data_IF_693284316201
#
_entry.id   IF_693284316201
#
_cell.length_a   1.000
_cell.length_b   1.000
_cell.length_c   1.000
_cell.angle_alpha   90.00
_cell.angle_beta   90.00
_cell.angle_gamma   90.00
#
_symmetry.space_group_name_H-M   'P 1'
#
loop_
_entity.id
_entity.type
_entity.pdbx_description
1 polymer ?
#
# COMPACT_ATOMS: atom_id res chain seq x y z
N UNK A 1 5.10 23.84 -76.45
CA UNK A 1 4.50 22.57 -77.18
C UNK A 1 4.90 21.18 -75.92
N UNK A 2 4.20 20.83 -75.31
CA UNK A 2 3.24 19.35 -75.66
C UNK A 2 3.95 18.97 -76.73
N UNK A 3 4.24 17.39 -75.69
CA UNK A 3 3.74 16.53 -75.19
C UNK A 3 4.08 16.46 -73.58
N UNK A 4 3.75 15.71 -72.55
CA UNK A 4 2.43 15.16 -72.80
C UNK A 4 2.45 15.20 -70.96
N UNK A 5 1.25 15.73 -70.24
CA UNK A 5 0.55 15.74 -69.07
C UNK A 5 -0.39 14.43 -69.25
N UNK A 6 -0.13 12.78 -69.04
CA UNK A 6 -1.23 11.66 -68.68
C UNK A 6 -0.96 10.83 -67.97
N UNK A 7 -0.90 10.72 -66.44
CA UNK A 7 -1.18 9.39 -65.92
C UNK A 7 -1.00 9.76 -64.49
N UNK A 8 -2.10 10.41 -64.11
CA UNK A 8 -2.62 10.48 -62.42
C UNK A 8 -2.70 8.70 -62.55
N UNK A 9 -2.45 8.04 -61.44
CA UNK A 9 -3.56 7.58 -60.45
C UNK A 9 -3.80 7.92 -59.40
N UNK A 10 -5.04 8.34 -58.59
CA UNK A 10 -5.18 9.04 -57.62
C UNK A 10 -4.52 8.16 -56.49
N UNK A 11 -3.52 8.52 -55.34
CA UNK A 11 -2.96 7.77 -54.52
C UNK A 11 -3.38 8.96 -53.36
N UNK A 12 -3.99 8.24 -52.19
CA UNK A 12 -4.47 8.88 -50.85
C UNK A 12 -3.02 9.67 -50.22
N UNK A 13 -2.32 10.52 -50.67
CA UNK A 13 -1.49 11.21 -49.06
C UNK A 13 -1.99 11.11 -48.17
N UNK A 14 -2.68 10.34 -47.05
CA UNK A 14 -2.55 10.85 -46.02
C UNK A 14 -1.86 11.00 -45.12
N UNK A 15 -2.23 12.60 -44.70
CA UNK A 15 -1.73 13.48 -43.83
C UNK A 15 -2.02 12.55 -42.72
N UNK A 16 -0.87 12.05 -42.28
CA UNK A 16 -0.55 10.85 -41.13
C UNK A 16 -0.89 12.30 -40.11
N UNK A 17 -1.39 12.64 -39.03
CA UNK A 17 -1.11 13.33 -38.34
C UNK A 17 0.08 12.96 -37.80
N UNK A 18 0.70 13.94 -37.47
CA UNK A 18 1.76 14.00 -35.91
C UNK A 18 1.24 13.85 -35.14
N UNK A 19 1.39 12.35 -34.76
CA UNK A 19 0.86 11.62 -33.13
C UNK A 19 1.04 13.69 -31.81
N UNK A 20 -0.22 13.71 -32.32
CA UNK A 20 0.08 15.10 -31.20
C UNK A 20 0.29 14.78 -29.76
N UNK A 21 1.17 14.79 -29.15
CA UNK A 21 1.78 14.86 -28.06
C UNK A 21 1.22 15.48 -27.03
N UNK A 22 0.40 15.47 -26.72
CA UNK A 22 -0.64 15.68 -25.40
C UNK A 22 0.44 15.89 -24.21
N UNK A 23 1.15 16.88 -24.26
CA UNK A 23 1.67 16.99 -22.92
C UNK A 23 0.74 17.19 -22.08
N UNK A 24 0.57 16.60 -21.18
CA UNK A 24 -0.10 16.45 -20.38
C UNK A 24 0.38 17.10 -18.93
N UNK A 25 -0.43 17.50 -18.47
CA UNK A 25 0.06 18.60 -17.21
C UNK A 25 1.25 17.94 -16.13
N UNK A 26 2.42 18.54 -16.06
CA UNK A 26 3.35 17.68 -14.72
C UNK A 26 2.63 17.21 -13.67
N UNK A 27 1.68 17.61 -13.14
CA UNK A 27 0.94 16.55 -12.33
C UNK A 27 -0.04 15.51 -12.59
N UNK A 28 -0.34 15.98 -13.96
CA UNK A 28 -1.76 14.80 -14.66
C UNK A 28 -0.36 13.70 -14.86
N UNK A 29 1.10 13.59 -15.68
CA UNK A 29 1.74 12.67 -15.65
C UNK A 29 2.28 11.92 -13.89
N UNK A 30 2.36 12.79 -13.26
CA UNK A 30 2.75 12.46 -11.71
C UNK A 30 1.66 11.50 -11.09
N UNK A 31 0.38 11.84 -11.33
CA UNK A 31 -0.92 11.22 -10.79
C UNK A 31 -1.15 9.85 -11.00
N UNK A 32 0.14 9.93 -13.11
CA UNK A 32 -0.45 8.55 -13.63
C UNK A 32 0.29 7.67 -12.90
N UNK A 33 2.07 8.38 -13.23
CA UNK A 33 2.86 7.62 -11.94
C UNK A 33 1.95 6.65 -10.89
N UNK A 34 1.94 7.50 -10.23
CA UNK A 34 1.26 7.09 -8.62
C UNK A 34 0.46 5.87 -8.94
N UNK A 35 -0.28 6.25 -9.94
CA UNK A 35 -1.84 5.52 -10.28
C UNK A 35 -1.67 4.00 -10.35
N UNK A 36 -0.45 4.19 -11.83
CA UNK A 36 0.40 2.51 -12.59
C UNK A 36 0.78 2.18 -11.32
N UNK A 37 1.64 2.37 -10.22
CA UNK A 37 2.26 2.15 -8.87
C UNK A 37 1.29 1.45 -8.04
N UNK A 38 0.25 2.25 -7.99
CA UNK A 38 -0.52 1.79 -6.89
C UNK A 38 -1.65 0.57 -7.20
N UNK A 39 -2.09 0.65 -9.03
CA UNK A 39 -2.44 -0.82 -9.18
C UNK A 39 -1.76 -1.94 -9.34
N UNK A 40 -0.24 -1.33 -8.93
CA UNK A 40 0.74 -2.99 -8.88
C UNK A 40 0.66 -3.15 -7.24
N UNK A 41 0.19 -2.53 -6.23
CA UNK A 41 0.33 -2.71 -5.05
C UNK A 41 1.36 -2.32 -4.18
N UNK A 42 1.93 -1.06 -4.94
CA UNK A 42 3.35 -0.15 -4.64
C UNK A 42 2.83 1.15 -4.29
N UNK A 43 3.43 1.70 -2.89
CA UNK A 43 3.19 3.51 -3.01
C UNK A 43 4.85 3.59 -3.70
N UNK A 44 4.50 5.11 -3.69
CA UNK A 44 5.40 6.09 -4.31
C UNK A 44 6.43 6.70 -3.41
N UNK A 45 7.66 6.37 -3.18
CA UNK A 45 8.53 7.79 -1.84
C UNK A 45 8.70 8.75 -2.89
N UNK A 46 8.59 10.20 -2.05
CA UNK A 46 8.74 10.87 -2.66
C UNK A 46 10.06 11.65 -3.06
N UNK A 47 11.36 11.00 -2.21
CA UNK A 47 12.88 10.29 -2.81
C UNK A 47 12.98 9.63 -3.74
N UNK A 48 12.00 8.88 -4.61
CA UNK A 48 11.86 8.43 -5.93
C UNK A 48 11.97 9.59 -7.17
N UNK A 49 11.30 10.59 -6.85
CA UNK A 49 11.53 11.52 -7.57
C UNK A 49 12.56 12.55 -7.72
N UNK A 50 13.80 12.94 -6.38
CA UNK A 50 14.95 13.26 -6.29
C UNK A 50 15.92 12.56 -6.81
N UNK A 51 15.70 11.51 -7.12
CA UNK A 51 16.61 10.46 -7.91
C UNK A 51 16.87 10.60 -9.48
N UNK A 52 17.62 9.83 -9.75
CA UNK A 52 17.72 9.52 -11.21
C UNK A 52 16.69 8.32 -11.81
N UNK A 53 16.33 8.77 -12.73
CA UNK A 53 15.98 9.39 -13.88
C UNK A 53 15.24 11.05 -14.02
N UNK A 54 14.92 10.98 -12.55
CA UNK A 54 13.60 12.20 -12.63
C UNK A 54 14.92 13.86 -12.23
N UNK A 55 15.73 13.59 -11.06
CA UNK A 55 16.10 14.38 -10.39
C UNK A 55 15.89 15.31 -9.96
N UNK A 56 14.12 15.85 -9.91
CA UNK A 56 13.73 16.71 -9.51
C UNK A 56 14.44 17.66 -8.40
N UNK A 57 14.74 19.06 -8.65
CA UNK A 57 14.22 19.89 -7.37
C UNK A 57 13.59 19.33 -6.22
N UNK A 58 14.37 19.73 -5.15
CA UNK A 58 13.53 19.88 -3.82
C UNK A 58 12.40 20.87 -4.02
N UNK A 59 12.65 22.09 -3.98
CA UNK A 59 11.66 23.43 -4.19
C UNK A 59 10.69 22.86 -5.61
N UNK A 60 10.99 22.30 -6.71
CA UNK A 60 10.22 22.24 -7.52
C UNK A 60 9.09 21.36 -7.38
N UNK A 61 9.94 19.93 -6.71
CA UNK A 61 9.15 18.63 -6.55
C UNK A 61 7.66 19.15 -5.62
N UNK A 62 8.44 20.05 -4.62
CA UNK A 62 7.40 20.72 -3.30
C UNK A 62 6.11 21.27 -4.20
N UNK A 63 6.63 22.04 -5.34
CA UNK A 63 5.39 22.95 -5.29
C UNK A 63 4.62 21.89 -6.33
N UNK A 64 5.26 21.21 -7.16
CA UNK A 64 4.59 20.39 -7.98
C UNK A 64 3.29 19.22 -7.24
N UNK A 65 3.70 18.55 -6.25
CA UNK A 65 3.01 17.93 -5.08
C UNK A 65 2.29 19.05 -4.39
N UNK A 66 2.54 20.17 -4.26
CA UNK A 66 1.78 21.06 -3.47
C UNK A 66 -0.16 21.14 -4.57
N UNK A 67 0.62 21.19 -5.69
CA UNK A 67 -0.58 21.94 -6.92
C UNK A 67 -1.33 20.60 -7.07
N UNK A 68 -0.58 19.58 -7.27
CA UNK A 68 -1.35 18.47 -7.61
C UNK A 68 -2.25 18.10 -6.33
N UNK A 69 -2.11 17.99 -5.14
CA UNK A 69 -3.24 18.25 -4.17
C UNK A 69 -3.89 19.24 -4.28
N UNK A 70 -3.98 20.19 -4.46
CA UNK A 70 -5.25 21.01 -4.66
C UNK A 70 -6.46 20.76 -5.81
N UNK A 71 -5.25 19.89 -6.97
CA UNK A 71 -6.42 19.74 -8.13
C UNK A 71 -7.35 18.24 -7.85
N UNK A 72 -8.87 18.97 -8.27
CA UNK A 72 -9.96 18.07 -8.08
C UNK A 72 -10.16 17.07 -9.01
N UNK A 73 -9.04 16.76 -10.65
CA UNK A 73 -8.94 15.47 -11.26
C UNK A 73 -8.15 14.70 -10.36
N UNK A 74 -7.48 14.98 -10.08
CA UNK A 74 -6.38 14.12 -8.82
C UNK A 74 -6.48 14.13 -7.27
N UNK A 75 -7.88 14.09 -7.03
CA UNK A 75 -8.55 13.99 -5.53
C UNK A 75 -8.20 12.55 -5.26
N UNK A 76 -7.71 11.70 -6.09
CA UNK A 76 -7.88 10.32 -5.61
C UNK A 76 -6.42 9.81 -5.32
N UNK A 77 -5.23 11.13 -5.61
CA UNK A 77 -3.92 11.01 -4.92
C UNK A 77 -3.54 11.13 -3.48
N UNK A 78 -3.42 10.59 -2.64
CA UNK A 78 -3.05 10.53 -1.13
C UNK A 78 -1.74 10.22 -0.50
N UNK A 79 -1.37 11.12 -0.18
CA UNK A 79 0.01 11.33 1.06
C UNK A 79 -0.32 10.57 2.13
N UNK A 80 0.94 9.74 2.46
CA UNK A 80 1.08 9.23 3.92
C UNK A 80 2.53 9.82 4.40
N UNK A 81 2.52 10.63 5.43
CA UNK A 81 3.83 10.70 6.01
C UNK A 81 4.18 9.87 6.82
N UNK A 82 5.36 9.29 6.42
CA UNK A 82 6.36 8.02 7.32
C UNK A 82 6.98 8.97 8.20
N UNK A 83 8.11 7.69 9.06
CA UNK A 83 9.09 7.93 9.78
C UNK A 83 10.39 8.41 8.75
N UNK A 84 10.52 7.93 7.69
CA UNK A 84 11.39 8.66 6.75
C UNK A 84 11.18 9.41 5.55
N UNK A 85 10.01 9.09 5.21
CA UNK A 85 9.69 10.08 3.83
C UNK A 85 8.51 10.31 3.92
N UNK A 86 7.44 10.77 2.66
CA UNK A 86 6.33 11.31 2.46
C UNK A 86 6.14 9.55 1.02
N UNK A 87 5.24 9.33 1.22
CA UNK A 87 4.79 8.26 0.00
C UNK A 87 3.23 8.38 -0.52
N UNK A 88 3.22 8.38 -1.52
CA UNK A 88 2.04 8.72 -2.37
C UNK A 88 1.41 7.35 -2.76
N UNK A 89 0.02 7.48 -2.88
CA UNK A 89 -0.89 6.24 -3.60
C UNK A 89 -2.37 6.54 -4.26
N UNK A 90 -2.60 5.89 -5.27
CA UNK A 90 -4.14 6.32 -5.63
C UNK A 90 -5.05 5.44 -5.35
N UNK A 91 -6.09 6.29 -4.46
CA UNK A 91 -7.23 5.59 -3.51
C UNK A 91 -8.42 5.14 -4.78
N UNK A 92 -7.66 5.51 -5.90
CA UNK A 92 -8.56 4.07 -6.89
C UNK A 92 -8.54 2.56 -6.95
N UNK A 93 -7.40 2.32 -6.64
CA UNK A 93 -6.20 1.27 -6.63
C UNK A 93 -5.90 0.32 -5.29
N UNK A 94 -6.01 1.48 -4.48
CA UNK A 94 -5.47 0.64 -3.26
C UNK A 94 -6.10 1.58 -1.57
N UNK A 95 -6.52 0.84 -0.87
CA UNK A 95 -7.09 0.83 0.25
C UNK A 95 -6.35 1.05 1.11
N UNK A 96 -6.88 2.44 2.08
CA UNK A 96 -5.80 3.17 3.44
C UNK A 96 -5.16 2.14 3.49
N UNK A 97 -6.08 1.50 4.40
CA UNK A 97 -5.56 0.10 5.29
C UNK A 97 -4.29 -0.89 4.66
N UNK A 98 -4.29 -0.91 3.63
CA UNK A 98 -3.47 -2.00 2.48
C UNK A 98 -2.28 -0.81 2.39
N UNK A 99 -2.29 0.58 2.00
CA UNK A 99 -1.78 1.27 1.92
C UNK A 99 -0.42 1.34 3.14
N UNK A 100 -1.53 1.43 4.14
CA UNK A 100 -0.80 1.73 5.71
C UNK A 100 0.17 0.82 5.96
N UNK A 101 -0.26 -0.63 5.00
CA UNK A 101 0.62 -1.88 5.59
C UNK A 101 2.08 -1.95 4.78
N UNK A 102 1.88 -1.42 3.53
CA UNK A 102 2.87 -1.34 2.49
C UNK A 102 3.86 0.06 2.98
N UNK A 103 3.33 1.11 3.98
CA UNK A 103 4.48 1.59 4.39
C UNK A 103 4.97 1.20 5.67
N UNK A 104 4.57 0.55 6.51
CA UNK A 104 5.51 0.02 8.00
C UNK A 104 6.28 -1.55 7.14
N UNK A 105 5.94 -1.89 6.39
CA UNK A 105 6.98 -2.43 5.52
C UNK A 105 8.26 -1.70 4.53
N UNK A 106 7.76 -0.41 4.14
CA UNK A 106 9.26 0.03 3.29
C UNK A 106 9.78 0.70 4.58
N UNK A 107 9.35 1.13 5.61
CA UNK A 107 9.86 1.02 6.71
C UNK A 107 10.68 0.28 7.34
N UNK A 108 10.14 -0.84 7.12
CA UNK A 108 10.72 -2.00 7.99
C UNK A 108 10.31 -1.77 9.67
N UNK A 109 9.10 -1.07 10.13
CA UNK A 109 8.76 -1.18 10.88
C UNK A 109 8.09 -2.20 11.51
N UNK A 110 8.64 -3.69 12.23
CA UNK A 110 7.85 -5.13 11.74
C UNK A 110 6.65 -4.69 13.03
N UNK A 111 7.58 -3.95 14.33
CA UNK A 111 6.89 -3.91 15.26
C UNK A 111 5.50 -2.84 15.42
N UNK A 112 5.50 -2.01 14.92
CA UNK A 112 4.07 -1.53 14.35
C UNK A 112 3.65 -2.49 13.46
N UNK A 113 4.06 -2.20 12.60
CA UNK A 113 3.26 -3.37 11.46
C UNK A 113 2.29 -4.52 12.22
N UNK A 114 3.03 -5.23 12.83
CA UNK A 114 2.08 -6.59 13.79
C UNK A 114 0.96 -5.91 14.72
N UNK A 115 1.46 -4.42 15.34
CA UNK A 115 0.32 -3.90 15.98
C UNK A 115 -0.60 -3.52 15.66
N UNK A 116 -0.28 -2.97 14.51
CA UNK A 116 -1.73 -2.20 13.61
C UNK A 116 -2.45 -3.15 13.04
N UNK A 117 -1.74 -4.43 12.57
CA UNK A 117 -2.58 -5.42 12.17
C UNK A 117 -3.51 -6.24 12.62
N UNK A 118 -2.82 -6.54 14.52
CA UNK A 118 -4.04 -6.86 14.61
C UNK A 118 -4.97 -5.59 15.85
N UNK A 119 -4.76 -4.56 16.15
CA UNK A 119 -5.92 -3.55 16.47
C UNK A 119 -6.47 -3.34 15.32
N UNK A 120 -5.87 -3.34 13.64
CA UNK A 120 -7.27 -3.51 12.84
C UNK A 120 -8.07 -4.58 12.31
N UNK A 121 -7.68 -6.32 12.84
CA UNK A 121 -8.60 -6.72 12.78
C UNK A 121 -9.32 -6.96 14.28
N UNK A 122 -9.02 -6.75 15.74
CA UNK A 122 -9.75 -6.63 16.61
C UNK A 122 -10.58 -5.45 16.57
N UNK A 123 -10.68 -4.36 16.07
CA UNK A 123 -11.47 -3.12 15.31
C UNK A 123 -12.68 -3.52 14.47
N UNK A 124 -11.91 -3.78 13.29
CA UNK A 124 -12.95 -3.81 12.27
C UNK A 124 -13.59 -5.18 11.98
N UNK A 125 -12.97 -6.30 12.42
CA UNK A 125 -13.27 -7.81 12.10
C UNK A 125 -14.06 -8.72 13.49
N UNK A 126 -14.06 -7.77 14.74
CA UNK A 126 -13.92 -8.32 16.15
C UNK A 126 -13.67 -9.85 16.57
N UNK A 127 -12.13 -9.94 15.88
CA UNK A 127 -11.50 -11.06 15.56
C UNK A 127 -10.24 -11.15 16.42
N UNK A 128 -9.40 -12.41 16.78
CA UNK A 128 -8.17 -12.26 17.09
C UNK A 128 -7.47 -12.67 16.04
N UNK A 129 -6.13 -12.43 15.54
CA UNK A 129 -4.67 -12.28 14.39
C UNK A 129 -4.01 -13.53 14.50
N UNK A 130 -3.85 -14.36 13.64
CA UNK A 130 -3.30 -15.49 13.60
C UNK A 130 -1.47 -14.93 13.67
N UNK A 131 -0.76 -15.42 14.45
CA UNK A 131 0.80 -15.33 14.08
C UNK A 131 0.78 -15.66 12.53
N UNK A 132 0.61 -17.05 12.10
CA UNK A 132 0.88 -17.38 10.65
C UNK A 132 0.44 -16.71 9.34
N UNK A 133 -0.36 -15.24 10.01
CA UNK A 133 -0.89 -14.46 8.44
C UNK A 133 0.69 -13.28 8.46
N UNK A 134 1.45 -13.71 9.39
CA UNK A 134 2.56 -12.35 9.61
C UNK A 134 3.47 -13.00 8.94
N UNK A 135 3.47 -14.33 8.18
CA UNK A 135 4.81 -14.81 7.36
C UNK A 135 3.68 -15.25 5.70
N UNK A 136 2.89 -14.48 5.89
CA UNK A 136 1.85 -14.12 4.31
C UNK A 136 2.37 -13.03 3.91
N UNK A 137 2.09 -13.42 2.40
CA UNK A 137 2.14 -11.38 1.56
C UNK A 137 0.43 -11.14 2.44
N UNK A 138 1.08 -9.64 2.70
CA UNK A 138 1.83 -8.66 2.01
C UNK A 138 3.42 -8.66 3.19
N UNK A 139 3.65 -9.54 4.55
CA UNK A 139 4.38 -9.19 5.59
C UNK A 139 5.48 -10.03 5.40
N UNK A 140 5.65 -10.94 4.70
CA UNK A 140 6.60 -11.97 4.71
C UNK A 140 7.68 -11.99 5.13
N UNK A 141 7.18 -12.05 6.80
CA UNK A 141 8.26 -11.45 8.40
C UNK A 141 8.45 -13.27 8.39
N UNK A 142 9.85 -13.65 8.56
CA UNK A 142 10.55 -14.77 9.24
C UNK A 142 10.15 -14.90 10.49
N UNK A 143 9.90 -16.21 11.33
CA UNK A 143 9.89 -16.73 12.44
C UNK A 143 10.67 -16.18 12.85
N UNK A 144 12.29 -15.50 12.57
CA UNK A 144 13.09 -15.42 13.78
C UNK A 144 13.07 -12.94 13.77
N UNK A 145 11.98 -12.48 12.38
CA UNK A 145 12.13 -11.11 12.77
C UNK A 145 10.40 -11.07 13.92
N UNK A 146 9.28 -12.32 13.49
CA UNK A 146 8.29 -11.78 14.38
C UNK A 146 8.45 -12.17 15.74
N UNK A 147 9.32 -13.71 15.84
CA UNK A 147 10.35 -13.39 17.46
C UNK A 147 10.35 -12.86 18.35
N UNK A 148 11.27 -11.70 17.39
CA UNK A 148 12.13 -10.69 17.78
C UNK A 148 11.39 -9.40 18.20
N UNK A 149 10.48 -9.50 17.05
CA UNK A 149 9.42 -8.22 17.09
C UNK A 149 8.63 -8.60 18.71
N UNK A 150 7.91 -9.46 18.93
CA UNK A 150 7.13 -9.76 19.67
C UNK A 150 7.28 -9.83 20.99
N UNK A 151 8.98 -10.04 21.08
CA UNK A 151 9.78 -9.18 22.38
C UNK A 151 9.97 -8.57 22.55
N UNK A 152 9.65 -7.45 21.85
CA UNK A 152 9.74 -5.95 21.95
C UNK A 152 8.49 -5.80 22.24
N UNK A 153 7.29 -6.02 21.97
CA UNK A 153 6.29 -5.51 21.62
C UNK A 153 5.74 -6.10 23.36
N UNK A 154 6.20 -6.93 23.44
CA UNK A 154 6.13 -7.43 25.33
C UNK A 154 6.56 -6.38 26.13
N UNK A 155 7.64 -5.58 26.12
CA UNK A 155 8.02 -4.52 26.86
C UNK A 155 8.10 -3.16 26.29
N UNK A 156 7.70 -1.91 25.44
CA UNK A 156 7.43 -1.74 24.59
C UNK A 156 5.99 -0.68 25.09
N UNK A 157 5.91 0.32 25.53
CA UNK A 157 4.89 0.90 25.89
C UNK A 157 3.75 1.20 25.24
N UNK A 158 4.08 1.70 23.97
CA UNK A 158 3.24 1.60 22.58
C UNK A 158 2.58 0.53 22.41
N UNK A 159 3.16 -0.21 23.06
CA UNK A 159 2.03 -1.70 22.29
C UNK A 159 1.78 -2.22 23.59
N UNK A 160 1.96 -2.21 24.61
CA UNK A 160 1.38 -2.47 26.04
C UNK A 160 -0.46 -2.67 25.77
N UNK A 161 -0.99 -2.56 24.79
CA UNK A 161 -2.53 -3.50 24.47
C UNK A 161 -2.33 -4.75 23.63
N UNK A 162 -1.50 -5.08 22.92
CA UNK A 162 -1.10 -6.46 22.77
C UNK A 162 -0.75 -7.28 23.24
N UNK A 163 -1.47 -8.48 23.58
CA UNK A 163 -1.53 -9.72 23.81
C UNK A 163 -1.37 -11.15 23.15
N UNK A 164 -1.09 -11.68 23.99
CA UNK A 164 -1.07 -13.50 23.61
C UNK A 164 -2.09 -14.52 23.24
N UNK A 165 -2.36 -15.16 22.68
CA UNK A 165 -3.56 -16.14 23.38
C UNK A 165 -3.47 -17.06 22.40
N UNK A 166 -3.76 -18.29 22.97
CA UNK A 166 -3.40 -19.96 22.32
C UNK A 166 -4.65 -20.78 22.07
N UNK A 167 -4.88 -21.68 21.09
CA UNK A 167 -5.87 -22.51 20.97
C UNK A 167 -5.30 -23.93 21.63
N UNK A 168 -6.09 -24.83 22.02
CA UNK A 168 -5.48 -26.15 22.88
C UNK A 168 -5.08 -26.78 22.21
N UNK A 169 -4.94 -26.60 20.51
CA UNK A 169 -3.68 -27.19 19.62
C UNK A 169 -2.53 -26.42 19.39
N UNK A 170 -2.33 -25.29 20.40
CA UNK A 170 -0.88 -24.78 20.35
C UNK A 170 -1.24 -23.71 19.32
N UNK A 171 -1.92 -23.35 18.27
CA UNK A 171 -2.15 -22.57 17.54
C UNK A 171 -2.31 -21.12 18.00
N UNK A 172 -1.15 -20.26 17.64
CA UNK A 172 -0.61 -19.06 18.41
C UNK A 172 -1.29 -17.76 17.94
N UNK A 173 -1.81 -16.86 18.40
CA UNK A 173 -2.87 -15.88 18.02
C UNK A 173 -2.41 -14.19 18.68
N UNK A 174 -2.53 -13.29 18.02
CA UNK A 174 -2.31 -11.87 19.10
C UNK A 174 -3.68 -11.10 19.12
N UNK A 175 -4.61 -10.39 20.00
CA UNK A 175 -5.36 -9.21 20.10
C UNK A 175 -4.87 -8.12 20.90
N UNK A 176 -5.62 -7.11 20.91
CA UNK A 176 -5.25 -5.70 21.29
C UNK A 176 -6.67 -5.94 22.44
N UNK A 177 -6.17 -5.27 23.95
CA UNK A 177 -6.94 -5.25 24.38
C UNK A 177 -7.68 -3.85 24.73
N UNK A 178 -7.10 -3.34 23.69
CA UNK A 178 -8.19 -1.68 23.32
C UNK A 178 -9.85 -2.42 23.05
N UNK A 179 -9.50 -3.73 22.04
CA UNK A 179 -10.72 -3.69 21.40
C UNK A 179 -11.59 -4.82 21.76
N UNK A 180 -10.59 -6.06 22.37
CA UNK A 180 -11.11 -7.10 22.58
C UNK A 180 -10.50 -7.76 23.88
N UNK A 181 -11.74 -8.24 24.81
CA UNK A 181 -11.05 -8.94 25.91
C UNK A 181 -10.98 -10.44 25.65
N UNK A 182 -9.92 -10.89 26.90
CA UNK A 182 -8.56 -12.17 26.62
C UNK A 182 -9.87 -13.11 26.45
N UNK A 183 -11.23 -13.44 26.66
CA UNK A 183 -12.41 -14.02 27.08
C UNK A 183 -12.57 -14.45 26.02
N UNK A 184 -13.03 -13.03 24.82
CA UNK A 184 -13.05 -13.14 23.52
C UNK A 184 -12.37 -13.90 22.62
N UNK A 185 -10.99 -13.13 22.82
CA UNK A 185 -9.99 -13.75 22.37
C UNK A 185 -10.03 -14.83 22.15
N UNK A 186 -9.85 -15.51 23.26
CA UNK A 186 -9.55 -17.01 23.62
C UNK A 186 -10.87 -17.68 22.97
N UNK A 187 -12.09 -17.83 23.10
CA UNK A 187 -13.04 -18.47 22.28
C UNK A 187 -13.25 -18.23 21.10
N UNK A 188 -12.66 -17.28 20.40
CA UNK A 188 -12.53 -16.98 19.11
C UNK A 188 -11.80 -17.99 18.33
N UNK A 189 -10.45 -17.61 18.86
CA UNK A 189 -9.45 -18.57 18.93
C UNK A 189 -9.20 -20.27 19.12
N UNK A 190 -10.42 -20.63 19.77
CA UNK A 190 -10.68 -21.96 19.70
C UNK A 190 -12.15 -22.68 18.69
N UNK A 191 -12.65 -21.21 19.03
CA UNK A 191 -13.79 -22.01 17.65
C UNK A 191 -13.17 -22.11 16.54
N UNK A 192 -12.29 -21.21 15.75
CA UNK A 192 -11.51 -21.18 14.14
C UNK A 192 -10.87 -22.65 14.43
N UNK A 193 -9.93 -23.05 15.47
CA UNK A 193 -8.96 -23.32 15.46
C UNK A 193 -9.47 -25.44 15.56
N UNK A 194 -10.31 -25.59 16.58
CA UNK A 194 -11.07 -26.86 16.59
C UNK A 194 -12.46 -26.66 15.78
N UNK A 195 -13.32 -25.91 16.63
CA UNK A 195 -14.86 -26.69 16.89
C UNK A 195 -15.39 -25.87 15.95
N UNK A 196 -15.26 -25.58 14.66
CA UNK A 196 -15.54 -25.15 13.11
C UNK A 196 -15.36 -26.09 12.52
N UNK A 197 -13.95 -26.82 12.72
CA UNK A 197 -13.73 -28.21 12.14
C UNK A 197 -14.40 -29.27 12.66
N UNK A 198 -14.75 -29.20 14.09
CA UNK A 198 -15.50 -30.51 14.64
C UNK A 198 -17.09 -30.23 13.86
N UNK A 199 -17.53 -28.85 13.08
CA UNK A 199 -18.85 -29.14 13.42
C UNK A 199 -19.22 -27.89 12.17
N UNK A 200 -18.83 -28.28 10.84
CA UNK A 200 -18.85 -27.44 9.94
C UNK A 200 -20.23 -27.22 9.41
#
# INVERSE_FOLDING_TARGET
RQWLQRLKPASNALSVPAPAETHDAPEAILADFIRQHSASGKLVARAHFLQPPYAFAEADLTTLLASLAQRATEADIVCLTGARDDYYYSARNMTANYADICLQMMEQDICRAIAEAVRFACRTYPRPYPLAMLALPPYGFTAAQIRAALATLDTHPDYADIRRVEASNGAPYLFSERFMSHGKAYGLCQWIEIEQHQNP
#
